data_IF_357372030906
#
_entry.id   IF_357372030906
#
_cell.length_a   1.000
_cell.length_b   1.000
_cell.length_c   1.000
_cell.angle_alpha   90.00
_cell.angle_beta   90.00
_cell.angle_gamma   90.00
#
_symmetry.space_group_name_H-M   'P 1'
#
loop_
_entity.id
_entity.type
_entity.pdbx_description
1 polymer ?
#
# COMPACT_ATOMS: atom_id res chain seq x y z
N UNK A 1 -22.08 7.43 -24.11
CA UNK A 1 -21.93 5.73 -23.23
C UNK A 1 -20.50 5.78 -23.41
N UNK A 2 -20.07 5.20 -21.86
CA UNK A 2 -19.07 5.07 -20.85
C UNK A 2 -18.13 3.44 -21.34
N UNK A 3 -17.30 3.52 -22.15
CA UNK A 3 -16.99 1.76 -21.63
C UNK A 3 -17.00 1.06 -20.26
N UNK A 4 -16.62 1.74 -19.53
CA UNK A 4 -15.91 1.51 -18.06
C UNK A 4 -16.91 3.13 -17.28
N UNK A 5 -17.11 2.30 -16.23
CA UNK A 5 -17.51 3.20 -14.84
C UNK A 5 -16.59 2.73 -13.74
N UNK A 6 -15.96 3.68 -13.31
CA UNK A 6 -15.07 3.54 -12.47
C UNK A 6 -15.62 3.79 -11.14
N UNK A 7 -15.48 3.22 -9.73
CA UNK A 7 -15.87 3.73 -8.12
C UNK A 7 -14.63 4.01 -7.60
N UNK A 8 -14.22 4.82 -6.94
CA UNK A 8 -13.28 5.15 -6.61
C UNK A 8 -12.27 5.66 -7.07
N UNK A 9 -11.40 7.08 -6.57
CA UNK A 9 -10.46 7.81 -7.64
C UNK A 9 -8.92 7.89 -6.71
N UNK A 10 -9.27 6.88 -5.97
CA UNK A 10 -8.00 6.46 -5.28
C UNK A 10 -6.57 5.83 -6.19
N UNK A 11 -6.04 4.88 -5.80
CA UNK A 11 -5.02 4.07 -7.20
C UNK A 11 -5.22 3.19 -7.34
N UNK A 12 -6.03 2.52 -7.38
CA UNK A 12 -6.85 1.38 -7.92
C UNK A 12 -7.54 1.78 -8.96
N UNK A 13 -8.34 3.01 -9.09
CA UNK A 13 -9.18 3.42 -10.02
C UNK A 13 -8.55 4.30 -10.90
N UNK A 14 -7.76 5.42 -10.44
CA UNK A 14 -6.65 6.10 -11.22
C UNK A 14 -5.69 5.43 -12.45
N UNK A 15 -4.91 4.27 -11.55
CA UNK A 15 -4.16 3.47 -12.72
C UNK A 15 -5.04 2.69 -13.61
N UNK A 16 -6.20 2.21 -13.17
CA UNK A 16 -6.75 1.42 -14.36
C UNK A 16 -7.80 2.25 -15.40
N UNK A 17 -8.36 3.81 -15.02
CA UNK A 17 -8.49 4.53 -15.52
C UNK A 17 -7.60 5.21 -16.65
N UNK A 18 -6.62 5.60 -16.29
CA UNK A 18 -5.30 5.95 -17.54
C UNK A 18 -4.74 4.82 -18.01
N UNK A 19 -4.46 3.68 -17.79
CA UNK A 19 -4.25 2.37 -18.68
C UNK A 19 -5.16 2.38 -19.65
N UNK A 20 -6.33 1.93 -19.22
CA UNK A 20 -7.56 1.72 -20.16
C UNK A 20 -8.07 2.99 -21.17
N UNK A 21 -8.02 4.04 -20.26
CA UNK A 21 -7.68 5.33 -21.58
C UNK A 21 -6.80 5.75 -22.50
N UNK A 22 -5.35 5.92 -21.98
CA UNK A 22 -4.13 5.81 -22.85
C UNK A 22 -3.81 4.48 -23.21
N UNK A 23 -3.98 3.41 -22.80
CA UNK A 23 -3.65 1.90 -23.30
C UNK A 23 -4.56 2.07 -24.16
N UNK A 24 -5.76 1.40 -23.98
CA UNK A 24 -6.59 1.10 -24.90
C UNK A 24 -7.85 1.84 -25.65
N UNK A 25 -7.66 3.28 -25.41
CA UNK A 25 -8.21 3.88 -26.18
C UNK A 25 -10.02 3.84 -25.38
N UNK A 26 -10.27 3.42 -24.57
CA UNK A 26 -11.48 3.28 -23.58
C UNK A 26 -11.75 4.75 -23.01
N UNK A 27 -13.33 5.32 -23.28
CA UNK A 27 -14.06 6.32 -22.26
C UNK A 27 -14.33 5.76 -21.24
N UNK A 28 -13.75 6.47 -20.06
CA UNK A 28 -13.75 6.32 -18.47
C UNK A 28 -14.22 7.34 -17.87
N UNK A 29 -15.45 6.88 -17.11
CA UNK A 29 -16.27 7.77 -16.18
C UNK A 29 -15.65 7.55 -14.60
N UNK A 30 -15.05 8.21 -13.86
CA UNK A 30 -14.82 8.16 -12.75
C UNK A 30 -15.22 8.35 -11.78
N UNK A 31 -16.03 8.02 -10.71
CA UNK A 31 -17.07 8.73 -9.41
C UNK A 31 -16.20 8.36 -8.28
N UNK A 32 -16.42 9.20 -7.00
CA UNK A 32 -16.07 9.29 -5.58
C UNK A 32 -16.87 9.93 -5.03
N UNK A 33 -17.18 9.91 -3.37
CA UNK A 33 -17.93 10.29 -3.10
C UNK A 33 -17.71 11.42 -1.92
N UNK A 34 -15.97 11.36 -2.20
CA UNK A 34 -15.31 12.33 -1.68
C UNK A 34 -14.99 13.48 -2.34
N UNK A 35 -14.32 14.85 -1.83
CA UNK A 35 -14.56 16.32 -2.80
C UNK A 35 -13.27 15.84 -3.91
N UNK A 36 -12.32 14.94 -3.56
CA UNK A 36 -11.41 14.89 -3.98
C UNK A 36 -10.26 13.79 -5.01
N UNK A 37 -9.73 13.93 -5.34
CA UNK A 37 -9.11 12.32 -5.97
C UNK A 37 -7.65 12.40 -5.08
N UNK A 38 -7.42 10.96 -5.35
CA UNK A 38 -6.38 10.35 -4.85
C UNK A 38 -6.50 9.21 -3.38
N UNK A 39 -8.08 9.20 -3.29
CA UNK A 39 -8.32 8.57 -2.09
C UNK A 39 -7.85 9.06 -0.92
N UNK A 40 -7.03 7.60 -0.64
CA UNK A 40 -6.62 7.95 0.83
C UNK A 40 -5.02 8.72 0.50
N UNK A 41 -4.33 8.61 -0.50
CA UNK A 41 -2.93 9.14 -0.31
C UNK A 41 -3.25 10.60 -1.00
N UNK A 42 -4.47 11.53 -0.97
CA UNK A 42 -4.79 12.93 -1.33
C UNK A 42 -4.09 13.23 -0.06
N UNK A 43 -3.07 14.41 -0.54
CA UNK A 43 -2.59 15.88 0.45
C UNK A 43 -2.94 17.22 -0.63
N UNK A 44 -2.55 17.90 0.27
CA UNK A 44 -2.79 19.92 -0.04
C UNK A 44 -2.27 20.64 0.82
N UNK A 45 -1.89 21.44 0.35
CA UNK A 45 -1.42 22.77 1.18
C UNK A 45 -2.35 23.03 1.99
N UNK A 46 -2.06 23.29 3.35
CA UNK A 46 -3.38 24.00 4.64
C UNK A 46 -2.67 25.44 3.88
N UNK A 47 -3.86 25.68 5.15
CA UNK A 47 -3.77 27.42 4.98
C UNK A 47 -2.51 28.34 5.46
N UNK A 48 -1.16 27.60 5.85
CA UNK A 48 -0.01 27.91 6.02
C UNK A 48 0.89 27.70 5.02
N UNK A 49 0.28 27.27 3.59
CA UNK A 49 0.97 27.32 3.19
C UNK A 49 1.92 25.48 2.66
N UNK A 50 1.64 24.47 4.05
CA UNK A 50 2.08 23.17 4.37
C UNK A 50 1.28 22.14 3.31
N UNK A 51 2.22 21.58 2.52
CA UNK A 51 1.69 20.24 1.99
C UNK A 51 1.34 19.06 3.09
N UNK A 52 0.35 18.77 3.03
CA UNK A 52 -0.51 17.98 4.32
C UNK A 52 -1.10 16.44 3.74
N UNK A 53 -0.67 15.52 4.06
CA UNK A 53 -1.68 14.10 4.04
C UNK A 53 -2.96 14.18 4.66
N UNK A 54 -4.14 14.55 3.91
CA UNK A 54 -5.46 14.46 4.75
C UNK A 54 -5.40 13.09 5.72
N UNK A 55 -4.88 12.22 5.06
CA UNK A 55 -5.59 10.60 6.02
C UNK A 55 -4.17 9.99 6.21
N UNK A 56 -3.41 10.92 7.20
CA UNK A 56 -2.34 10.21 7.87
C UNK A 56 -0.88 9.88 6.85
N UNK A 57 0.25 9.47 6.94
CA UNK A 57 1.47 9.28 6.31
C UNK A 57 1.24 8.62 5.40
N UNK A 58 1.71 9.13 4.05
CA UNK A 58 1.50 7.85 2.66
C UNK A 58 2.90 7.94 2.40
N UNK A 59 3.66 6.66 2.29
CA UNK A 59 5.18 6.72 2.23
C UNK A 59 5.30 5.70 0.96
N UNK A 60 5.73 6.34 -0.30
CA UNK A 60 5.95 5.46 -0.89
C UNK A 60 7.33 4.56 -1.09
N UNK A 61 7.26 3.25 -1.24
CA UNK A 61 8.64 1.95 -1.27
C UNK A 61 7.89 1.49 -1.82
N UNK A 62 9.39 0.42 -3.06
CA UNK A 62 8.63 -1.10 -3.82
C UNK A 62 10.17 -1.59 -3.88
N UNK A 63 9.95 -2.30 -4.57
CA UNK A 63 11.10 -3.57 -4.97
C UNK A 63 10.69 -3.49 -6.39
N UNK A 64 9.34 -3.31 -6.74
CA UNK A 64 8.99 -3.53 -8.39
C UNK A 64 9.29 -2.30 -9.00
N UNK A 65 10.51 -2.58 -10.26
CA UNK A 65 11.27 -1.29 -10.83
C UNK A 65 9.73 -1.41 -11.88
N UNK A 66 8.96 -2.05 -12.73
CA UNK A 66 7.55 -1.77 -13.33
C UNK A 66 6.75 -1.10 -12.62
N UNK A 67 6.21 -0.99 -11.12
CA UNK A 67 5.53 0.01 -10.51
C UNK A 67 6.43 1.53 -10.30
N UNK A 68 7.76 1.37 -10.60
CA UNK A 68 8.14 2.59 -10.08
C UNK A 68 8.44 3.46 -10.93
N UNK A 69 8.66 2.77 -12.72
CA UNK A 69 8.82 3.29 -13.64
C UNK A 69 7.64 3.81 -14.09
N UNK A 70 6.39 2.85 -14.21
CA UNK A 70 5.01 2.88 -14.28
C UNK A 70 4.82 4.51 -13.51
N UNK A 71 4.59 4.61 -12.45
CA UNK A 71 4.80 6.15 -11.50
C UNK A 71 5.31 7.47 -11.86
N UNK A 72 6.77 7.21 -11.87
CA UNK A 72 7.44 8.03 -12.66
C UNK A 72 7.19 8.87 -13.97
N UNK A 73 6.22 8.53 -14.48
CA UNK A 73 5.72 9.11 -15.45
C UNK A 73 4.65 10.02 -15.24
N UNK A 74 3.90 10.24 -14.37
CA UNK A 74 3.08 10.91 -13.77
C UNK A 74 4.04 12.10 -12.29
N UNK A 75 4.94 11.79 -12.25
CA UNK A 75 5.66 12.40 -11.31
C UNK A 75 7.13 12.56 -11.03
N UNK A 76 7.45 13.42 -10.81
CA UNK A 76 8.98 13.38 -9.85
C UNK A 76 9.34 13.06 -8.87
N UNK A 77 10.69 12.32 -8.44
CA UNK A 77 10.36 11.90 -6.81
C UNK A 77 11.85 12.90 -5.97
N UNK A 78 11.52 12.68 -5.17
CA UNK A 78 12.27 13.31 -3.99
C UNK A 78 12.90 12.45 -3.73
N UNK A 79 13.88 11.82 -3.09
CA UNK A 79 14.82 10.71 -2.60
C UNK A 79 14.06 10.97 -0.99
N UNK A 80 13.69 9.55 -0.54
CA UNK A 80 13.02 9.94 1.00
C UNK A 80 13.52 8.13 1.37
N UNK A 81 13.87 8.52 2.83
CA UNK A 81 13.85 7.49 3.70
C UNK A 81 13.14 7.39 4.95
N UNK A 82 12.52 6.54 4.96
CA UNK A 82 11.41 7.09 6.30
C UNK A 82 12.17 6.45 7.73
N UNK A 83 11.96 6.98 8.25
CA UNK A 83 12.56 6.66 9.87
C UNK A 83 11.73 7.01 10.86
N UNK A 84 11.41 5.74 11.88
CA UNK A 84 10.10 6.02 13.09
C UNK A 84 11.23 5.68 14.57
N UNK A 85 10.72 7.00 15.13
CA UNK A 85 11.23 6.73 16.80
C UNK A 85 9.61 6.12 17.77
N UNK A 86 10.01 5.31 18.55
CA UNK A 86 8.94 4.77 19.59
C UNK A 86 9.02 6.06 20.84
N UNK A 87 8.43 6.24 21.63
CA UNK A 87 8.43 7.02 22.74
C UNK A 87 8.36 5.56 23.93
N UNK A 88 8.96 4.91 24.54
CA UNK A 88 8.79 4.49 25.28
C UNK A 88 9.51 4.81 26.87
N UNK A 89 9.37 4.20 27.64
CA UNK A 89 9.74 4.81 29.42
C UNK A 89 10.41 6.13 29.11
N UNK A 90 9.70 6.89 28.61
CA UNK A 90 10.17 8.31 28.40
C UNK A 90 11.43 8.45 27.78
N UNK A 91 11.75 7.29 26.49
CA UNK A 91 12.72 7.77 25.46
C UNK A 91 12.60 7.64 24.44
N UNK A 92 12.84 8.16 23.52
CA UNK A 92 12.64 8.17 21.74
C UNK A 92 13.55 7.16 21.17
N UNK A 93 13.21 6.04 21.13
CA UNK A 93 14.23 4.99 20.51
C UNK A 93 13.75 4.80 18.82
N UNK A 94 14.78 4.06 18.48
CA UNK A 94 14.14 3.88 16.91
C UNK A 94 13.72 2.63 16.91
N UNK A 95 12.50 2.61 16.03
CA UNK A 95 11.54 1.25 15.16
C UNK A 95 12.04 1.36 13.78
N UNK A 96 12.20 0.34 13.17
CA UNK A 96 12.27 -0.76 13.86
C UNK A 96 13.54 -1.11 14.76
N UNK A 97 13.25 -2.00 16.06
CA UNK A 97 14.41 -2.55 17.24
C UNK A 97 15.28 -2.89 16.32
N UNK A 98 16.57 -2.06 16.70
CA UNK A 98 18.42 -2.21 16.75
C UNK A 98 18.67 -1.96 17.41
N UNK A 99 20.17 -2.34 17.34
CA UNK A 99 21.26 -2.00 17.74
C UNK A 99 21.24 -0.80 19.20
N UNK A 100 21.12 0.35 18.34
CA UNK A 100 20.57 1.76 19.31
C UNK A 100 19.64 1.61 20.23
N UNK A 101 18.50 0.71 19.60
CA UNK A 101 17.36 0.86 20.45
C UNK A 101 17.65 0.15 22.01
N UNK A 102 18.72 -0.99 21.70
CA UNK A 102 18.77 -2.29 22.93
C UNK A 102 19.55 -0.99 23.26
N UNK A 103 21.18 -0.71 23.10
CA UNK A 103 21.76 0.25 23.76
C UNK A 103 21.11 1.13 24.30
N UNK A 104 20.25 2.43 24.00
CA UNK A 104 19.73 3.30 24.55
C UNK A 104 18.98 2.77 25.79
N UNK A 105 17.39 1.79 25.33
CA UNK A 105 16.62 1.30 26.64
C UNK A 105 17.04 0.90 27.98
N UNK A 106 18.79 0.03 27.12
CA UNK A 106 18.75 -0.52 28.94
C UNK A 106 20.55 0.00 29.20
N UNK A 107 20.83 1.36 29.13
CA UNK A 107 22.29 1.60 29.39
C UNK A 107 23.30 0.87 28.76
N UNK A 108 23.37 0.34 27.82
CA UNK A 108 24.07 -0.58 27.57
C UNK A 108 25.22 -0.44 26.36
N UNK A 109 26.59 -0.92 25.95
CA UNK A 109 27.22 -0.76 24.36
C UNK A 109 27.46 -1.94 24.29
N UNK A 110 26.67 -2.83 23.61
CA UNK A 110 26.23 -3.82 23.13
C UNK A 110 27.08 -3.67 21.38
N UNK A 111 27.73 -4.53 20.85
CA UNK A 111 28.22 -4.80 19.20
C UNK A 111 27.23 -5.38 18.60
N UNK A 112 27.40 -5.86 17.37
CA UNK A 112 26.27 -5.96 16.68
C UNK A 112 25.95 -7.87 16.96
N UNK A 113 27.06 -8.54 17.37
CA UNK A 113 27.56 -9.62 17.53
C UNK A 113 26.76 -9.77 18.83
N UNK A 114 27.16 -8.79 20.30
CA UNK A 114 26.35 -9.17 21.99
C UNK A 114 25.11 -9.06 21.31
N UNK A 115 24.37 -8.58 20.33
CA UNK A 115 22.63 -7.81 20.36
C UNK A 115 22.33 -8.96 19.67
N UNK A 116 22.99 -9.67 18.74
CA UNK A 116 22.46 -10.86 18.32
C UNK A 116 22.29 -12.14 19.65
N UNK A 117 23.05 -11.99 20.28
CA UNK A 117 23.21 -12.80 21.84
C UNK A 117 22.20 -12.59 22.82
N UNK A 118 22.11 -11.65 22.96
CA UNK A 118 20.82 -10.53 23.62
C UNK A 118 19.46 -11.11 23.04
N UNK A 119 19.32 -10.62 21.65
CA UNK A 119 17.40 -11.26 20.98
C UNK A 119 18.28 -12.50 21.79
N UNK A 120 18.35 -13.60 21.42
CA UNK A 120 18.79 -15.38 21.22
C UNK A 120 18.31 -15.37 23.14
N UNK A 121 19.22 -14.47 23.74
CA UNK A 121 18.35 -15.21 25.33
C UNK A 121 17.69 -14.27 25.98
N UNK A 122 16.59 -13.71 25.00
CA UNK A 122 15.47 -12.98 25.78
C UNK A 122 14.53 -13.53 24.85
N UNK A 123 14.53 -14.19 23.32
CA UNK A 123 13.61 -14.65 22.87
C UNK A 123 12.74 -16.11 23.65
N UNK A 124 11.44 -15.96 22.88
CA UNK A 124 10.71 -17.02 23.49
C UNK A 124 10.28 -17.84 22.38
N UNK A 125 10.98 -19.15 22.12
CA UNK A 125 11.12 -19.91 21.04
C UNK A 125 9.51 -20.21 20.65
N UNK A 126 8.69 -20.17 19.65
CA UNK A 126 7.60 -21.12 19.45
C UNK A 126 7.46 -22.31 18.72
N UNK A 127 6.91 -23.20 19.21
CA UNK A 127 6.39 -24.38 17.47
C UNK A 127 6.05 -24.25 16.84
N UNK A 128 4.99 -23.44 16.67
CA UNK A 128 4.32 -22.71 15.69
C UNK A 128 4.34 -21.29 15.77
N UNK A 129 4.49 -20.70 14.55
CA UNK A 129 3.90 -19.12 14.75
C UNK A 129 2.87 -18.93 13.76
N UNK A 130 1.38 -18.28 15.23
CA UNK A 130 -0.13 -18.54 14.32
C UNK A 130 -0.13 -17.08 14.88
N UNK A 131 0.25 -16.08 15.60
CA UNK A 131 -0.61 -14.93 15.97
C UNK A 131 0.80 -13.89 15.78
N UNK A 132 0.61 -12.61 15.62
CA UNK A 132 1.03 -10.97 15.77
C UNK A 132 2.32 -11.52 17.17
N UNK A 133 1.73 -12.10 18.44
CA UNK A 133 2.50 -12.13 19.60
C UNK A 133 3.55 -12.97 19.29
N UNK A 134 3.12 -14.26 19.16
CA UNK A 134 4.40 -15.41 18.59
C UNK A 134 5.71 -14.87 17.68
N UNK A 135 4.67 -13.72 16.46
CA UNK A 135 6.26 -12.81 16.00
C UNK A 135 7.07 -12.48 17.20
N UNK A 136 6.77 -11.64 17.46
CA UNK A 136 7.35 -10.70 18.41
C UNK A 136 8.16 -11.44 19.28
N UNK A 137 7.32 -12.01 20.14
CA UNK A 137 7.97 -12.56 21.70
C UNK A 137 9.17 -13.96 20.86
N UNK A 138 8.78 -14.53 19.72
CA UNK A 138 10.28 -15.45 19.14
C UNK A 138 11.06 -14.61 18.86
N UNK A 139 10.50 -13.55 18.35
CA UNK A 139 12.27 -12.47 17.90
C UNK A 139 12.98 -11.93 19.08
N UNK A 140 12.08 -11.36 20.19
CA UNK A 140 12.72 -9.79 20.60
C UNK A 140 12.49 -10.37 22.32
N UNK A 141 11.43 -11.25 22.63
CA UNK A 141 11.13 -11.59 23.68
C UNK A 141 10.21 -10.97 24.44
N UNK A 142 9.46 -11.51 25.30
CA UNK A 142 8.28 -10.45 26.61
C UNK A 142 8.39 -9.10 26.79
N UNK A 143 9.27 -8.86 27.10
CA UNK A 143 10.06 -7.10 27.55
C UNK A 143 9.59 -6.01 26.50
N UNK A 144 10.40 -6.72 25.26
CA UNK A 144 10.14 -5.65 24.21
C UNK A 144 8.81 -6.07 23.70
N UNK A 145 8.31 -6.88 23.55
CA UNK A 145 7.20 -7.01 22.94
C UNK A 145 5.63 -6.32 24.00
N UNK A 146 6.22 -6.29 24.95
CA UNK A 146 5.53 -5.18 26.19
C UNK A 146 5.52 -4.45 25.71
N UNK A 147 6.32 -3.53 25.56
CA UNK A 147 7.11 -2.37 25.70
C UNK A 147 6.54 -1.60 24.62
N UNK A 148 6.71 -1.87 23.07
CA UNK A 148 6.74 -1.61 21.82
C UNK A 148 5.38 -2.19 21.09
N UNK A 149 5.00 -3.41 21.04
CA UNK A 149 3.90 -3.61 20.21
C UNK A 149 2.68 -4.11 20.97
N UNK A 150 2.63 -4.84 22.25
CA UNK A 150 1.30 -4.94 22.38
C UNK A 150 0.06 -3.84 22.44
N UNK A 151 0.30 -2.63 23.38
CA UNK A 151 -0.31 -1.97 23.44
C UNK A 151 -1.10 -0.98 21.92
N UNK A 152 0.57 -0.90 21.76
CA UNK A 152 0.37 -0.02 20.14
C UNK A 152 -0.71 -0.91 19.12
N UNK A 153 -0.61 -2.45 18.96
CA UNK A 153 -0.99 -2.92 18.11
C UNK A 153 -2.99 -3.15 18.88
N UNK A 154 -3.04 -2.76 20.05
CA UNK A 154 -4.18 -3.23 20.97
C UNK A 154 -4.80 -1.86 20.33
N UNK A 155 -4.54 -0.59 20.65
CA UNK A 155 -4.34 0.39 19.93
C UNK A 155 -5.09 0.43 18.32
N UNK A 156 -4.07 -0.24 17.47
CA UNK A 156 -4.38 -0.04 16.14
C UNK A 156 -5.46 -0.85 15.95
N UNK A 157 -5.46 -2.05 16.08
CA UNK A 157 -6.38 -3.06 15.84
C UNK A 157 -7.66 -3.55 16.20
N UNK A 158 -8.00 -2.38 17.91
CA UNK A 158 -9.14 -3.10 19.46
C UNK A 158 -8.90 -4.42 19.47
N UNK A 159 -7.64 -5.14 19.64
CA UNK A 159 -7.43 -6.30 19.31
C UNK A 159 -6.13 -6.64 19.90
N UNK A 160 -5.77 -7.91 20.85
CA UNK A 160 -4.45 -7.80 21.67
C UNK A 160 -4.06 -9.14 20.47
N UNK A 161 -2.75 -8.57 20.46
CA UNK A 161 -2.19 -9.26 19.55
C UNK A 161 -1.62 -11.08 19.22
N UNK A 162 -2.55 -11.73 20.60
CA UNK A 162 -2.46 -13.21 20.03
C UNK A 162 -3.97 -13.37 19.51
N UNK A 163 -4.56 -12.22 19.29
CA UNK A 163 -5.88 -12.44 18.13
C UNK A 163 -6.17 -12.05 16.80
N UNK A 164 -4.83 -11.75 16.33
CA UNK A 164 -4.46 -11.11 15.02
C UNK A 164 -3.31 -12.21 14.26
N UNK A 165 -3.61 -12.43 12.84
CA UNK A 165 -3.07 -12.77 12.41
C UNK A 165 -1.12 -12.69 12.39
N UNK A 166 -0.50 -13.54 12.44
CA UNK A 166 1.08 -13.06 12.17
C UNK A 166 1.66 -12.48 11.53
N UNK A 167 0.75 -11.90 10.01
CA UNK A 167 1.02 -11.05 9.52
C UNK A 167 1.14 -9.47 9.25
N UNK A 168 0.34 -9.53 10.86
CA UNK A 168 0.74 -7.69 11.12
C UNK A 168 1.90 -7.63 11.60
N UNK A 169 2.52 -8.15 12.25
CA UNK A 169 3.88 -8.15 13.03
C UNK A 169 4.74 -8.38 11.81
N UNK A 170 4.73 -9.38 11.46
CA UNK A 170 5.63 -10.06 10.65
C UNK A 170 6.90 -9.06 9.80
N UNK A 171 5.95 -7.85 9.48
CA UNK A 171 6.66 -7.26 8.25
C UNK A 171 7.49 -6.29 8.78
N UNK A 172 7.50 -6.03 10.42
CA UNK A 172 8.37 -5.20 10.90
C UNK A 172 9.48 -5.85 11.10
N UNK A 173 11.02 -5.66 10.81
CA UNK A 173 11.85 -6.13 11.03
C UNK A 173 12.35 -5.83 12.02
N UNK A 174 13.46 -6.93 12.58
CA UNK A 174 14.36 -6.87 14.19
C UNK A 174 15.83 -6.64 13.34
N UNK A 175 16.81 -6.22 14.02
CA UNK A 175 18.33 -6.03 13.47
C UNK A 175 19.41 -5.76 14.26
N UNK A 176 20.03 -6.39 14.10
CA UNK A 176 21.42 -6.46 14.67
C UNK A 176 22.67 -5.10 14.47
N UNK A 177 22.17 -4.67 13.61
CA UNK A 177 23.23 -3.06 12.82
C UNK A 177 22.41 -1.84 13.60
N UNK A 178 22.71 -1.02 13.14
CA UNK A 178 22.43 1.03 13.33
C UNK A 178 21.87 0.88 12.18
N UNK A 179 21.19 -0.10 11.33
CA UNK A 179 20.35 0.73 10.24
C UNK A 179 18.75 1.10 11.00
N UNK A 180 18.22 2.34 11.22
CA UNK A 180 17.40 3.02 11.07
C UNK A 180 16.37 3.05 10.24
N UNK A 181 16.17 3.18 8.84
CA UNK A 181 15.49 2.89 7.82
C UNK A 181 14.25 1.73 8.23
N UNK A 182 12.92 2.21 7.98
CA UNK A 182 11.84 1.83 8.20
C UNK A 182 11.41 0.93 7.55
N UNK A 183 11.46 1.13 5.84
CA UNK A 183 11.91 0.38 4.64
C UNK A 183 13.21 -0.12 4.10
N UNK A 184 13.53 -1.53 3.35
CA UNK A 184 14.62 -1.92 2.78
C UNK A 184 14.65 -2.05 1.58
N UNK A 185 13.74 -1.13 1.07
CA UNK A 185 13.13 -1.95 -0.62
C UNK A 185 13.77 -0.45 -1.63
N UNK A 186 14.14 -1.59 -2.87
CA UNK A 186 15.02 -0.79 -3.63
C UNK A 186 14.82 1.24 -4.04
N UNK A 187 13.06 1.34 -4.14
CA UNK A 187 13.05 2.30 -4.43
C UNK A 187 11.99 3.03 -3.02
N UNK A 188 12.49 3.92 -2.49
CA UNK A 188 11.71 4.58 -1.46
C UNK A 188 11.71 6.07 -1.84
N UNK A 189 10.67 7.07 -2.07
CA UNK A 189 10.73 8.21 -2.31
C UNK A 189 9.03 8.49 -2.43
N UNK A 190 9.30 10.21 -2.23
CA UNK A 190 7.99 10.74 -2.20
C UNK A 190 7.75 11.93 -3.53
N UNK A 191 6.04 11.74 -3.83
CA UNK A 191 6.35 12.85 -5.00
C UNK A 191 6.53 14.14 -4.47
N UNK A 192 7.67 14.46 -5.93
CA UNK A 192 7.97 15.93 -5.61
C UNK A 192 7.29 16.74 -5.17
N UNK A 193 5.85 16.61 -5.81
CA UNK A 193 4.84 17.83 -5.44
C UNK A 193 3.80 17.82 -5.12
N UNK A 194 3.75 16.30 -4.44
CA UNK A 194 2.86 15.48 -3.75
C UNK A 194 1.72 14.63 -4.40
N UNK A 195 1.17 13.80 -3.38
CA UNK A 195 0.26 12.93 -4.54
C UNK A 195 -1.21 13.35 -5.46
N UNK A 196 -1.17 14.49 -4.83
CA UNK A 196 -2.32 14.40 -5.59
C UNK A 196 -2.13 15.26 -7.17
N UNK A 197 -1.11 15.93 -7.04
CA UNK A 197 -0.17 16.51 -8.35
C UNK A 197 -0.60 15.14 -9.33
N UNK A 198 0.33 14.41 -8.70
CA UNK A 198 0.46 13.31 -9.27
C UNK A 198 -0.65 12.58 -9.94
N UNK A 199 -1.89 12.08 -9.26
CA UNK A 199 -2.82 12.39 -9.69
C UNK A 199 -3.71 12.92 -10.97
N UNK A 200 -3.37 14.44 -10.68
CA UNK A 200 -4.12 15.13 -11.63
C UNK A 200 -3.46 14.67 -13.15
N UNK A 201 -2.07 14.46 -12.86
CA UNK A 201 -0.97 14.35 -13.73
C UNK A 201 -1.62 12.60 -14.64
N UNK A 202 -1.71 11.89 -13.90
CA UNK A 202 -2.41 10.39 -14.08
C UNK A 202 -3.47 10.72 -14.89
N UNK A 203 -4.43 11.27 -14.42
CA UNK A 203 -5.86 11.05 -14.99
C UNK A 203 -6.48 12.61 -16.30
N UNK A 204 -5.34 13.31 -16.74
CA UNK A 204 -5.56 14.57 -17.42
C UNK A 204 -5.05 13.74 -18.55
N UNK A 205 -6.30 12.91 -19.58
CA UNK A 205 -6.62 12.52 -20.71
C UNK A 205 -7.89 12.92 -20.85
N UNK A 206 -8.24 13.08 -22.13
CA UNK A 206 -9.72 13.37 -22.83
C UNK A 206 -10.46 12.34 -22.72
N UNK A 207 -10.04 10.98 -22.86
CA UNK A 207 -10.95 10.12 -22.17
C UNK A 207 -11.73 9.90 -21.34
N UNK A 208 -10.59 10.56 -19.86
CA UNK A 208 -10.80 10.34 -18.43
C UNK A 208 -12.35 11.45 -18.63
N UNK A 209 -13.31 10.93 -17.60
CA UNK A 209 -14.12 12.24 -16.98
C UNK A 209 -14.36 11.88 -15.18
N UNK A 210 -13.97 12.75 -14.21
CA UNK A 210 -13.70 12.52 -12.97
C UNK A 210 -15.16 13.27 -12.54
N UNK A 211 -15.80 12.57 -11.85
CA UNK A 211 -17.05 13.18 -10.83
C UNK A 211 -17.01 12.68 -9.27
N UNK A 212 -16.63 13.92 -8.35
CA UNK A 212 -16.24 14.28 -7.35
C UNK A 212 -17.71 14.44 -6.66
N UNK A 213 -17.86 14.59 -5.21
CA UNK A 213 -18.94 14.85 -4.76
C UNK A 213 -20.00 13.17 -4.69
N UNK A 214 -19.92 12.23 -5.77
CA UNK A 214 -20.56 11.57 -6.28
C UNK A 214 -20.97 10.03 -5.79
N UNK A 215 -21.83 10.07 -5.38
CA UNK A 215 -22.12 8.21 -4.81
C UNK A 215 -22.06 7.39 -5.99
N UNK A 216 -21.61 6.15 -6.34
CA UNK A 216 -21.94 5.68 -7.69
C UNK A 216 -23.59 4.94 -7.54
N UNK A 217 -24.11 4.75 -6.77
CA UNK A 217 -25.51 4.31 -6.59
C UNK A 217 -26.88 5.68 -7.42
N UNK A 218 -26.15 7.03 -7.59
CA UNK A 218 -26.80 8.07 -8.29
C UNK A 218 -26.54 7.80 -9.38
N UNK A 219 -25.80 7.05 -9.82
CA UNK A 219 -25.38 7.39 -11.17
C UNK A 219 -25.57 6.31 -12.48
N UNK A 220 -25.31 5.38 -11.54
CA UNK A 220 -25.20 3.97 -11.96
C UNK A 220 -26.51 3.45 -12.97
N UNK A 221 -27.43 3.96 -12.99
CA UNK A 221 -28.91 3.55 -13.52
C UNK A 221 -29.15 4.90 -14.37
N UNK A 222 -28.51 6.05 -14.46
CA UNK A 222 -28.30 7.50 -14.74
C UNK A 222 -27.79 7.48 -16.66
N UNK A 223 -26.51 7.19 -16.41
CA UNK A 223 -24.90 6.83 -16.55
C UNK A 223 -25.08 5.52 -17.66
N UNK A 224 -25.38 5.41 -19.36
CA UNK A 224 -24.99 4.68 -19.42
C UNK A 224 -23.18 3.84 -19.63
N UNK A 225 -22.91 3.01 -19.15
CA UNK A 225 -21.76 2.44 -19.22
C UNK A 225 -21.63 0.59 -19.20
N UNK A 226 -20.77 0.12 -20.09
CA UNK A 226 -20.82 -0.92 -20.29
C UNK A 226 -20.24 -2.20 -19.13
N UNK A 227 -18.94 -1.85 -18.29
CA UNK A 227 -18.42 -2.56 -17.71
C UNK A 227 -18.06 -1.54 -15.91
N UNK A 228 -18.10 -2.01 -15.35
CA UNK A 228 -17.81 -1.79 -13.76
C UNK A 228 -16.86 -1.98 -13.05
N UNK A 229 -15.69 -0.85 -12.52
CA UNK A 229 -14.30 -1.11 -11.57
C UNK A 229 -14.85 -0.70 -10.54
N UNK A 230 -15.19 -2.17 -9.59
CA UNK A 230 -15.28 -1.33 -7.98
C UNK A 230 -14.41 -1.41 -7.20
N UNK A 231 -13.55 -0.29 -6.41
CA UNK A 231 -13.03 0.26 -5.65
C UNK A 231 -13.22 0.25 -4.21
N UNK A 232 -14.17 0.19 -4.06
CA UNK A 232 -14.97 0.59 -2.49
C UNK A 232 -15.29 -0.98 -1.71
N UNK A 233 -15.37 -0.76 -0.34
CA UNK A 233 -15.96 -2.13 0.14
C UNK A 233 -16.86 -3.31 -0.42
N UNK A 234 -16.08 -4.38 -0.29
CA UNK A 234 -16.64 -5.41 -1.06
C UNK A 234 -18.36 -5.77 -0.42
N UNK A 235 -18.30 -5.65 0.83
CA UNK A 235 -19.57 -5.96 1.73
C UNK A 235 -20.79 -4.83 1.15
N UNK A 236 -20.17 -3.50 1.14
CA UNK A 236 -21.13 -2.23 0.76
C UNK A 236 -21.82 -2.82 -0.29
N UNK A 237 -21.31 -3.17 -1.35
CA UNK A 237 -21.49 -3.43 -2.66
C UNK A 237 -22.58 -4.84 -2.96
N UNK A 238 -22.29 -5.41 -1.86
CA UNK A 238 -23.59 -6.78 -2.01
C UNK A 238 -24.63 -6.38 -0.65
N UNK A 239 -24.75 -5.40 -0.70
CA UNK A 239 -25.90 -4.83 0.93
C UNK A 239 -25.71 -6.04 1.96
N UNK A 240 -24.27 -5.96 2.19
CA UNK A 240 -23.90 -6.90 4.02
C UNK A 240 -24.94 -8.03 3.74
N UNK A 241 -24.82 -8.80 2.56
CA UNK A 241 -25.66 -9.93 2.28
C UNK A 241 -25.17 -10.90 3.21
N UNK A 242 -23.86 -10.97 3.91
CA UNK A 242 -23.08 -11.95 4.50
C UNK A 242 -22.48 -11.27 6.28
N UNK A 243 -23.15 -10.32 6.02
CA UNK A 243 -23.03 -9.31 7.28
C UNK A 243 -21.30 -8.31 7.28
N UNK A 244 -21.40 -6.99 8.13
CA UNK A 244 -20.54 -6.56 7.49
C UNK A 244 -19.29 -6.91 7.46
N UNK A 245 -17.89 -6.91 6.93
CA UNK A 245 -16.37 -7.23 7.20
C UNK A 245 -16.07 -5.79 8.12
N UNK A 246 -15.24 -6.75 9.46
CA UNK A 246 -14.20 -5.63 10.46
C UNK A 246 -13.65 -5.12 9.53
N UNK A 247 -13.34 -3.43 9.61
CA UNK A 247 -12.46 -2.77 9.42
C UNK A 247 -12.45 -1.49 10.65
N UNK A 248 -11.00 -1.39 10.35
CA UNK A 248 -10.17 -0.17 11.58
C UNK A 248 -9.83 0.93 10.97
N UNK A 249 -10.85 2.11 11.31
CA UNK A 249 -10.51 3.54 11.22
C UNK A 249 -10.00 4.39 11.74
N UNK A 250 -9.40 5.50 11.66
CA UNK A 250 -8.50 6.42 11.95
C UNK A 250 -9.21 7.68 11.98
N UNK A 251 -9.20 8.75 13.02
CA UNK A 251 -9.42 10.13 13.18
C UNK A 251 -8.25 10.57 13.28
N UNK A 252 -7.72 11.59 12.22
CA UNK A 252 -6.50 12.56 12.52
C UNK A 252 -7.32 13.82 12.61
N UNK A 253 -6.22 14.24 13.42
CA UNK A 253 -6.08 15.61 13.96
C UNK A 253 -4.70 16.50 13.77
N UNK A 254 -5.08 17.53 12.75
CA UNK A 254 -4.21 18.40 12.30
C UNK A 254 -3.65 19.44 13.32
N UNK A 255 -2.52 19.96 13.45
CA UNK A 255 -1.87 20.82 14.07
C UNK A 255 -1.19 21.60 13.17
N UNK A 256 -1.15 23.31 13.68
CA UNK A 256 0.19 23.59 12.79
C UNK A 256 0.97 24.41 13.87
N UNK A 257 1.94 24.69 13.91
CA UNK A 257 2.97 25.43 14.63
C UNK A 257 3.75 26.51 14.37
N UNK A 258 3.93 27.52 15.46
CA UNK A 258 4.92 28.71 14.54
C UNK A 258 6.09 28.25 15.33
N UNK A 259 6.82 27.27 14.51
CA UNK A 259 8.31 26.74 14.93
C UNK A 259 8.66 26.24 14.33
N UNK A 260 10.12 26.19 13.65
CA UNK A 260 10.07 25.32 12.24
C UNK A 260 10.26 23.46 12.38
N UNK A 261 10.22 22.89 13.71
CA UNK A 261 10.66 21.65 14.09
C UNK A 261 9.62 21.33 15.24
N UNK A 262 8.83 20.06 15.55
CA UNK A 262 7.82 19.20 16.31
C UNK A 262 8.67 18.58 16.74
N UNK A 263 8.83 17.53 16.24
CA UNK A 263 9.92 16.56 16.63
C UNK A 263 11.24 15.94 16.08
N UNK A 264 12.38 15.07 16.55
CA UNK A 264 13.20 14.90 16.03
C UNK A 264 13.56 13.55 14.95
N UNK A 265 11.91 13.37 14.41
CA UNK A 265 11.58 12.65 13.33
C UNK A 265 10.52 12.54 12.62
N UNK A 266 10.61 11.79 11.02
CA UNK A 266 9.23 12.13 10.77
C UNK A 266 7.94 11.93 11.30
N UNK A 267 8.21 10.36 11.89
CA UNK A 267 7.32 9.87 12.31
C UNK A 267 7.67 9.52 14.15
N UNK A 268 6.52 9.66 15.55
CA UNK A 268 7.01 9.17 16.24
C UNK A 268 5.24 8.45 16.91
N UNK A 269 6.08 7.07 17.41
CA UNK A 269 5.31 6.47 17.82
C UNK A 269 5.02 6.48 19.34
N UNK A 270 3.88 5.98 20.32
CA UNK A 270 2.97 6.13 20.95
C UNK A 270 2.89 4.95 21.65
N UNK A 271 3.10 3.89 21.65
CA UNK A 271 3.12 2.54 22.47
C UNK A 271 1.88 2.35 23.45
N UNK A 272 2.37 3.25 24.38
CA UNK A 272 1.79 3.10 25.97
C UNK A 272 0.82 4.16 26.02
N UNK A 273 1.28 5.52 26.67
CA UNK A 273 0.95 6.43 27.75
C UNK A 273 -0.44 6.92 26.34
N UNK A 274 -0.25 7.41 25.31
CA UNK A 274 -1.03 8.35 24.45
C UNK A 274 -2.11 7.50 24.22
N UNK A 275 -3.50 8.15 23.93
CA UNK A 275 -4.40 7.60 23.15
C UNK A 275 -3.97 7.55 21.69
N UNK A 276 -3.35 7.87 21.05
CA UNK A 276 -3.38 8.47 19.36
C UNK A 276 -2.05 7.53 19.50
N UNK A 277 -1.48 6.62 18.49
CA UNK A 277 -0.54 5.61 17.89
C UNK A 277 0.27 6.45 17.37
N UNK A 278 0.11 7.39 17.26
CA UNK A 278 1.60 8.40 16.29
C UNK A 278 1.26 9.77 16.20
N UNK A 279 2.46 10.28 15.99
CA UNK A 279 2.81 12.01 15.57
C UNK A 279 3.73 11.83 14.59
N UNK A 280 3.03 12.10 13.15
CA UNK A 280 3.48 12.66 12.03
C UNK A 280 4.01 14.05 11.58
N UNK A 281 5.13 14.74 11.59
CA UNK A 281 5.68 15.99 11.25
C UNK A 281 5.59 15.67 9.83
N UNK A 282 5.03 16.70 8.53
CA UNK A 282 4.76 16.36 7.15
C UNK A 282 6.19 17.32 6.36
N UNK A 283 7.06 18.14 7.20
CA UNK A 283 8.18 18.62 6.39
C UNK A 283 8.93 17.25 6.17
N UNK A 284 9.36 16.59 6.80
CA UNK A 284 10.07 15.56 6.50
C UNK A 284 9.61 14.69 5.51
N UNK A 285 8.39 14.15 5.52
CA UNK A 285 7.78 13.75 4.26
C UNK A 285 8.04 14.13 2.69
N UNK A 286 7.85 15.69 2.90
CA UNK A 286 7.92 16.61 1.95
C UNK A 286 9.39 16.99 1.52
N UNK A 287 10.22 17.25 2.21
CA UNK A 287 11.44 17.93 2.07
C UNK A 287 10.94 20.03 1.95
N UNK A 288 9.89 20.20 2.58
CA UNK A 288 9.58 21.39 2.39
C UNK A 288 10.37 22.08 3.56
N UNK A 289 10.81 23.77 3.38
CA UNK A 289 11.51 24.29 3.78
C UNK A 289 10.37 25.26 4.51
N UNK A 290 10.10 25.72 5.33
CA UNK A 290 9.08 26.67 6.02
C UNK A 290 9.49 26.47 7.55
N UNK A 291 8.97 27.89 7.73
CA UNK A 291 9.09 28.80 9.30
C UNK A 291 8.34 28.07 10.66
N UNK A 292 7.20 27.71 9.60
CA UNK A 292 6.48 26.52 10.50
C UNK A 292 6.42 25.50 9.86
N UNK A 293 5.30 24.42 11.20
CA UNK A 293 5.58 22.93 10.95
C UNK A 293 4.25 22.53 10.91
N UNK A 294 3.52 21.61 10.42
CA UNK A 294 2.11 20.87 11.04
C UNK A 294 2.26 19.49 11.10
N UNK A 295 1.62 18.82 11.76
CA UNK A 295 1.50 17.47 12.62
C UNK A 295 0.32 16.79 12.37
N UNK A 296 0.45 15.42 12.39
CA UNK A 296 -0.97 14.92 12.49
C UNK A 296 -1.07 14.20 13.79
N UNK A 297 -1.83 13.83 14.51
CA UNK A 297 -3.03 12.92 15.74
C UNK A 297 -2.83 11.80 14.97
N UNK A 298 -2.68 10.37 15.02
CA UNK A 298 -3.77 9.76 15.01
C UNK A 298 -4.04 8.70 15.54
N UNK A 299 -5.61 9.07 15.81
CA UNK A 299 -6.21 8.06 16.57
C UNK A 299 -7.06 7.12 15.99
N UNK A 300 -6.81 5.50 16.16
CA UNK A 300 -7.83 4.66 15.90
C UNK A 300 -9.26 4.47 16.43
N UNK A 301 -10.23 3.95 15.46
CA UNK A 301 -11.68 4.28 15.96
C UNK A 301 -11.89 2.83 15.20
N UNK A 302 -12.83 2.22 16.06
CA UNK A 302 -13.66 1.16 16.09
C UNK A 302 -14.58 1.22 14.58
N UNK A 303 -15.24 2.78 14.39
CA UNK A 303 -16.46 2.80 13.41
C UNK A 303 -16.02 4.17 12.92
N UNK A 304 -16.44 4.53 11.46
CA UNK A 304 -15.70 5.27 10.56
C UNK A 304 -15.58 4.83 9.02
N UNK A 305 -14.71 5.56 8.51
CA UNK A 305 -14.07 5.30 7.47
C UNK A 305 -13.90 4.27 7.37
N UNK A 306 -13.35 2.92 5.93
CA UNK A 306 -12.58 1.92 6.47
C UNK A 306 -11.43 2.10 5.67
N UNK A 307 -10.38 2.05 6.56
CA UNK A 307 -8.87 2.30 6.40
C UNK A 307 -8.48 1.20 6.40
N UNK A 308 -8.71 -0.30 7.06
CA UNK A 308 -7.83 -1.10 7.02
C UNK A 308 -8.49 -2.38 7.84
N UNK A 309 -8.32 -3.71 6.46
CA UNK A 309 -9.23 -4.92 6.81
C UNK A 309 -8.69 -5.21 8.00
N UNK A 310 -9.83 -6.10 9.07
CA UNK A 310 -8.94 -6.65 9.80
C UNK A 310 -8.47 -7.74 9.55
N UNK A 311 -7.42 -8.49 9.86
CA UNK A 311 -6.89 -9.74 9.63
C UNK A 311 -6.90 -10.85 10.51
N UNK A 312 -8.13 -11.52 10.71
CA UNK A 312 -8.04 -12.85 11.27
C UNK A 312 -8.73 -13.64 10.69
N UNK A 313 -9.25 -14.46 10.80
CA UNK A 313 -9.56 -16.18 9.99
C UNK A 313 -11.18 -15.95 9.55
N UNK A 314 -11.91 -16.16 10.68
CA UNK A 314 -13.04 -15.65 10.63
C UNK A 314 -13.56 -14.46 9.59
N UNK A 315 -12.86 -13.29 9.71
CA UNK A 315 -12.79 -12.38 8.30
C UNK A 315 -12.57 -12.69 7.26
N UNK A 316 -11.56 -13.22 7.23
CA UNK A 316 -11.19 -14.09 6.40
C UNK A 316 -12.67 -15.66 4.87
N UNK A 317 -12.99 -16.19 6.54
CA UNK A 317 -14.45 -16.72 6.11
C UNK A 317 -14.95 -15.92 5.47
N UNK A 318 -15.77 -15.37 6.26
CA UNK A 318 -16.63 -14.41 5.94
C UNK A 318 -16.17 -13.64 4.02
N UNK A 319 -15.43 -12.89 4.12
CA UNK A 319 -14.64 -12.52 2.94
C UNK A 319 -14.84 -13.52 1.45
N UNK A 320 -14.81 -14.97 1.83
CA UNK A 320 -14.54 -15.46 0.76
C UNK A 320 -16.15 -15.96 0.57
N UNK A 321 -17.12 -15.94 1.57
CA UNK A 321 -18.45 -15.92 0.75
C UNK A 321 -18.94 -14.60 -0.21
N UNK A 322 -18.41 -13.11 -0.09
CA UNK A 322 -18.39 -11.85 -0.91
C UNK A 322 -17.48 -12.37 -1.84
N UNK A 323 -16.20 -13.14 -2.09
CA UNK A 323 -15.40 -13.20 -3.44
C UNK A 323 -16.10 -14.02 -4.30
N UNK A 324 -17.06 -15.56 -3.58
CA UNK A 324 -17.51 -16.18 -4.67
C UNK A 324 -18.50 -15.20 -5.05
N UNK A 325 -19.55 -14.57 -4.72
CA UNK A 325 -19.91 -13.04 -4.98
C UNK A 325 -19.41 -12.51 -6.64
N UNK A 326 -18.31 -11.84 -6.23
CA UNK A 326 -17.63 -11.02 -6.73
C UNK A 326 -17.50 -11.88 -8.16
N UNK A 327 -16.51 -13.02 -7.76
CA UNK A 327 -16.36 -13.57 -9.00
C UNK A 327 -17.34 -14.08 -10.03
N UNK A 328 -18.88 -14.47 -9.41
CA UNK A 328 -20.05 -14.30 -10.19
C UNK A 328 -20.15 -13.36 -10.72
N UNK A 329 -20.51 -11.82 -10.49
CA UNK A 329 -20.87 -11.15 -10.67
C UNK A 329 -20.41 -10.44 -12.16
N UNK A 330 -21.54 -10.64 -13.33
CA UNK A 330 -20.58 -10.29 -14.66
C UNK A 330 -20.54 -8.77 -14.64
N UNK A 331 -19.25 -8.54 -15.58
CA UNK A 331 -19.10 -6.96 -15.84
C UNK A 331 -18.71 -5.94 -14.93
N UNK A 332 -18.60 -6.57 -13.93
CA UNK A 332 -17.53 -6.19 -12.69
C UNK A 332 -16.39 -6.71 -12.04
N UNK A 333 -15.61 -5.61 -12.09
CA UNK A 333 -14.05 -5.76 -11.69
C UNK A 333 -13.68 -5.44 -10.43
N UNK A 334 -14.10 -6.24 -9.17
CA UNK A 334 -13.12 -5.78 -7.98
C UNK A 334 -12.09 -5.60 -7.70
N UNK A 335 -11.53 -4.65 -7.16
CA UNK A 335 -10.00 -4.13 -7.04
C UNK A 335 -9.71 -3.57 -5.99
N UNK A 336 -8.09 -3.33 -5.66
CA UNK A 336 -8.03 -2.41 -4.30
C UNK A 336 -8.34 -3.10 -3.18
N UNK A 337 -7.29 -2.42 -1.73
CA UNK A 337 -7.73 -2.79 -0.50
C UNK A 337 -8.93 -3.24 0.03
N UNK A 338 -10.13 -2.81 -0.53
CA UNK A 338 -11.35 -2.50 0.10
C UNK A 338 -12.04 -3.75 -0.37
N UNK A 339 -12.13 -3.49 -2.14
CA UNK A 339 -13.01 -4.70 -2.47
C UNK A 339 -11.93 -6.24 -2.94
N UNK A 340 -10.85 -6.07 -2.19
CA UNK A 340 -10.09 -7.51 -1.83
C UNK A 340 -10.26 -7.82 -0.64
N UNK A 341 -10.09 -7.04 0.33
CA UNK A 341 -10.85 -7.21 1.94
C UNK A 341 -9.03 -8.05 1.96
N UNK A 342 -8.14 -7.02 1.30
CA UNK A 342 -6.52 -6.83 2.07
C UNK A 342 -5.94 -5.65 2.40
N UNK A 343 -4.61 -6.34 3.14
CA UNK A 343 -3.89 -5.29 3.68
C UNK A 343 -2.84 -4.85 2.73
N UNK A 344 -3.18 -4.04 1.73
CA UNK A 344 -2.13 -3.97 0.63
C UNK A 344 -1.49 -2.25 1.43
N UNK A 345 -0.05 -2.71 0.66
CA UNK A 345 0.79 -1.19 0.66
C UNK A 345 0.83 -0.14 -0.99
N UNK A 346 0.44 0.66 -1.07
CA UNK A 346 0.38 1.63 -2.45
C UNK A 346 1.03 0.68 -4.20
N UNK A 347 1.89 0.36 -3.55
CA UNK A 347 3.03 -0.32 -4.70
C UNK A 347 1.93 -1.61 -5.42
N UNK A 348 1.70 -2.32 -3.91
CA UNK A 348 0.64 -3.58 -4.27
C UNK A 348 -0.21 -3.34 -4.60
N UNK A 349 -1.07 -2.35 -4.79
CA UNK A 349 -2.39 -1.50 -5.19
C UNK A 349 -2.33 -1.57 -6.51
N UNK A 350 -0.99 -1.04 -6.86
CA UNK A 350 -0.48 -0.60 -8.55
C UNK A 350 -0.32 -1.37 -9.53
N UNK A 351 0.36 -2.70 -8.56
CA UNK A 351 1.10 -3.67 -9.41
C UNK A 351 -0.64 -4.50 -9.88
N UNK A 352 -1.46 -4.81 -8.66
CA UNK A 352 -2.92 -5.09 -8.62
C UNK A 352 -3.50 -4.44 -10.00
N UNK A 353 -3.60 -2.84 -10.14
CA UNK A 353 -4.38 -2.51 -11.09
C UNK A 353 -3.71 -2.95 -12.31
N UNK A 354 -2.70 -2.88 -12.61
CA UNK A 354 -1.77 -3.20 -14.07
C UNK A 354 -1.64 -4.21 -14.19
N UNK A 355 -2.21 -5.41 -13.43
CA UNK A 355 -2.09 -6.67 -13.79
C UNK A 355 -4.09 -7.25 -14.10
N UNK A 356 -4.71 -6.48 -13.54
CA UNK A 356 -6.13 -6.36 -13.54
C UNK A 356 -6.26 -6.03 -15.14
N UNK A 357 -5.98 -4.66 -15.66
CA UNK A 357 -5.75 -3.85 -16.93
C UNK A 357 -4.91 -5.27 -18.12
N UNK A 358 -4.29 -5.93 -17.79
CA UNK A 358 -3.77 -6.90 -18.83
C UNK A 358 -4.48 -7.76 -18.74
N UNK A 359 -5.42 -8.24 -18.05
CA UNK A 359 -6.22 -9.66 -17.63
C UNK A 359 -7.36 -9.23 -18.63
N UNK A 360 -7.89 -7.52 -18.09
CA UNK A 360 -8.99 -7.56 -19.24
C UNK A 360 -8.21 -6.75 -20.60
N UNK A 361 -7.42 -6.31 -21.00
CA UNK A 361 -7.39 -6.03 -22.02
C UNK A 361 -6.76 -7.47 -23.26
N UNK A 362 -6.45 -8.40 -22.24
CA UNK A 362 -5.41 -10.12 -22.99
C UNK A 362 -6.96 -10.75 -23.26
N UNK A 363 -8.13 -10.55 -22.42
CA UNK A 363 -9.14 -11.35 -22.46
C UNK A 363 -9.85 -10.94 -23.93
N UNK A 364 -10.36 -9.44 -23.89
CA UNK A 364 -10.66 -8.85 -25.19
C UNK A 364 -10.03 -9.28 -26.43
N UNK A 365 -8.25 -8.80 -26.16
CA UNK A 365 -7.52 -9.11 -27.76
C UNK A 365 -8.28 -10.47 -28.56
N UNK A 366 -8.49 -12.05 -27.36
CA UNK A 366 -8.38 -12.97 -27.86
C UNK A 366 -10.16 -13.23 -28.57
N UNK A 367 -10.75 -12.43 -27.64
CA UNK A 367 -12.53 -12.71 -28.18
C UNK A 367 -12.55 -11.75 -29.60
N UNK A 368 -12.03 -10.66 -29.55
CA UNK A 368 -11.22 -10.05 -31.22
C UNK A 368 -10.94 -11.40 -31.75
N UNK A 369 -9.96 -11.79 -31.97
CA UNK A 369 -9.49 -12.50 -32.51
C UNK A 369 -10.66 -14.02 -32.97
N UNK A 370 -11.20 -14.18 -32.20
CA UNK A 370 -12.04 -15.14 -32.18
C UNK A 370 -13.23 -14.75 -33.25
N UNK A 371 -13.80 -13.57 -32.88
CA UNK A 371 -14.69 -12.90 -33.79
C UNK A 371 -13.99 -13.14 -35.19
N UNK A 372 -13.09 -12.32 -35.86
CA UNK A 372 -12.39 -12.22 -36.77
C UNK A 372 -12.64 -13.93 -37.62
N UNK A 373 -12.24 -14.55 -36.73
CA UNK A 373 -11.98 -15.67 -37.36
C UNK A 373 -13.43 -16.58 -37.70
N UNK A 374 -14.31 -16.01 -36.48
CA UNK A 374 -15.61 -16.57 -37.08
C UNK A 374 -16.42 -16.43 -38.51
N UNK A 375 -16.14 -14.96 -38.44
CA UNK A 375 -16.44 -14.16 -39.56
C UNK A 375 -15.77 -14.20 -41.01
N UNK A 376 -14.67 -14.62 -41.29
CA UNK A 376 -13.73 -15.05 -41.86
C UNK A 376 -13.63 -16.57 -42.39
N UNK A 377 -14.75 -16.82 -42.47
CA UNK A 377 -14.89 -18.18 -42.95
C UNK A 377 -15.78 -18.20 -44.94
N UNK A 378 -14.50 -17.96 -45.77
CA UNK A 378 -14.41 -18.29 -46.84
C UNK A 378 -13.30 -17.20 -47.95
N UNK A 379 -12.43 -17.48 -47.52
CA UNK A 379 -11.20 -17.33 -48.45
C UNK A 379 -10.23 -18.75 -48.59
N UNK A 380 -9.90 -19.23 -49.67
CA UNK A 380 -9.34 -20.46 -50.01
C UNK A 380 -7.68 -20.53 -49.57
N UNK A 381 -7.48 -21.61 -49.51
CA UNK A 381 -6.36 -22.09 -48.97
C UNK A 381 -4.97 -21.68 -50.70
N UNK A 382 -4.20 -20.84 -50.27
CA UNK A 382 -3.27 -20.63 -51.27
C UNK A 382 -1.91 -19.55 -50.85
N UNK A 383 -1.33 -19.50 -50.21
CA UNK A 383 0.15 -19.06 -50.82
C UNK A 383 1.08 -19.25 -49.02
N UNK A 384 1.68 -20.59 -48.80
CA UNK A 384 2.49 -20.19 -48.00
C UNK A 384 3.37 -19.01 -47.63
N UNK A 385 3.68 -18.54 -46.26
CA UNK A 385 4.68 -17.55 -46.04
C UNK A 385 5.84 -18.57 -45.35
N UNK A 386 6.94 -17.94 -46.00
CA UNK A 386 8.55 -18.46 -45.15
C UNK A 386 8.10 -18.32 -43.49
N UNK A 387 8.89 -19.51 -43.24
CA UNK A 387 9.40 -19.29 -41.88
C UNK A 387 10.41 -18.66 -41.59
N UNK A 388 10.08 -17.66 -40.26
CA UNK A 388 10.98 -17.21 -39.84
C UNK A 388 11.73 -17.83 -38.99
N UNK A 389 13.36 -18.17 -39.17
CA UNK A 389 13.99 -18.90 -37.83
C UNK A 389 14.36 -18.15 -36.96
N UNK A 390 13.80 -19.06 -36.12
CA UNK A 390 14.09 -18.63 -34.57
C UNK A 390 15.61 -19.03 -34.71
N UNK A 391 16.37 -17.98 -33.96
CA UNK A 391 18.51 -18.25 -33.72
C UNK A 391 17.66 -18.48 -31.98
N UNK A 392 18.02 -19.75 -31.68
CA UNK A 392 18.43 -19.73 -30.09
C UNK A 392 20.26 -19.71 -30.26
N UNK A 393 20.16 -18.62 -29.12
CA UNK A 393 21.28 -18.33 -28.76
C UNK A 393 21.75 -19.28 -27.58
N UNK A 394 22.42 -19.87 -27.81
CA UNK A 394 23.33 -21.37 -26.71
C UNK A 394 24.56 -20.42 -25.54
N UNK A 395 24.03 -19.64 -24.70
CA UNK A 395 24.61 -19.29 -23.22
C UNK A 395 25.91 -20.21 -23.20
N UNK A 396 26.93 -20.17 -23.60
CA UNK A 396 28.54 -21.07 -23.20
C UNK A 396 28.86 -20.97 -21.99
N UNK A 397 28.71 -21.72 -20.70
CA UNK A 397 28.76 -21.90 -19.41
C UNK A 397 30.81 -21.73 -19.62
N UNK A 398 31.23 -20.48 -18.80
CA UNK A 398 32.66 -20.39 -18.13
C UNK A 398 32.73 -21.27 -17.66
N UNK A 399 34.14 -22.07 -17.32
CA UNK A 399 34.47 -22.87 -16.77
C UNK A 399 35.32 -22.02 -15.64
N UNK A 400 35.74 -22.10 -14.22
CA UNK A 400 36.33 -21.29 -13.30
C UNK A 400 37.85 -21.81 -13.59
N UNK A 401 38.62 -20.51 -13.52
CA UNK A 401 40.01 -20.65 -13.52
C UNK A 401 40.45 -20.97 -11.91
N UNK A 402 41.45 -21.78 -12.15
CA UNK A 402 42.18 -22.29 -10.73
C UNK A 402 42.94 -21.17 -10.27
N UNK A 403 43.46 -21.57 -9.24
CA UNK A 403 44.62 -21.04 -7.79
C UNK A 403 45.11 -20.69 -8.43
N UNK A 404 45.94 -19.55 -7.82
CA UNK A 404 47.46 -19.20 -8.04
C UNK A 404 47.52 -18.29 -6.69
N UNK A 405 48.21 -19.09 -6.32
CA UNK A 405 49.18 -19.19 -4.69
C UNK A 405 50.33 -18.13 -4.72
N UNK A 406 50.87 -17.31 -4.16
CA UNK A 406 52.30 -17.04 -4.01
C UNK A 406 52.86 -15.23 -4.31
N UNK A 407 52.43 -14.49 -3.53
CA UNK A 407 53.72 -13.96 -2.60
C UNK A 407 53.17 -12.36 -2.13
#
# INVERSE_FOLDING_TARGET
MFDYLIVGAGFAGSVLAERLAAGAGKKVLICDKRPHIGGNAYDHYNDSGILVHKYGPHIFHTNSREVFEYLSRFTEWHSYQHRVLACVDGQLLPIPINLDTINKLYGLNLTSFQVEDFFQSVAEPRAQIRTSEDVVVNRVGRELYEKFFRNYTRKQWGLDPSELDASVTARVPTRTNRDQRYFTDTYQAMPLHGYTRMFENMLDHPNIKVMLNTDYNEIERVIPFREMIYTGPVDTFFDYRYGKLPYRSLEFKHETHGREVFQPAPVVNYPNEQLYTRITEFKYLTGQEHAKTSIVYEFPQAEGDPYYPVPRKENAEVYAKYKALADATPDVHFVGRLATYKYYNMDQIVAQALTTYSKIHGARRQEAVIKIGANGGGLRAGTSLPALGMTTTTIATARPLGDVSRS
#
